data_IF_033920841049
#
_entry.id   IF_033920841049
#
_cell.length_a   1.000
_cell.length_b   1.000
_cell.length_c   1.000
_cell.angle_alpha   90.00
_cell.angle_beta   90.00
_cell.angle_gamma   90.00
#
_symmetry.space_group_name_H-M   'P 1'
#
loop_
_entity.id
_entity.type
_entity.pdbx_description
1 polymer ?
#
# COMPACT_ATOMS: atom_id res chain seq x y z
N UNK A 1 31.01 -21.27 34.32
CA UNK A 1 30.37 -21.71 33.40
C UNK A 1 30.76 -22.87 32.36
N UNK A 2 29.89 -23.67 32.31
CA UNK A 2 30.09 -25.48 31.75
C UNK A 2 30.88 -24.92 30.02
N UNK A 3 31.41 -25.23 29.32
CA UNK A 3 31.91 -25.65 27.57
C UNK A 3 30.42 -25.44 27.41
N UNK A 4 29.43 -26.31 27.54
CA UNK A 4 27.99 -25.96 26.16
C UNK A 4 27.16 -24.96 26.73
N UNK A 5 27.58 -24.00 28.27
CA UNK A 5 27.07 -23.07 27.86
C UNK A 5 27.60 -22.05 27.31
N UNK A 6 28.82 -21.40 27.26
CA UNK A 6 29.11 -20.90 26.41
C UNK A 6 29.05 -21.00 24.82
N UNK A 7 29.16 -22.41 24.46
CA UNK A 7 28.49 -22.98 23.15
C UNK A 7 27.01 -22.17 22.80
N UNK A 8 26.01 -22.84 23.55
CA UNK A 8 24.57 -22.20 23.45
C UNK A 8 24.50 -20.76 23.44
N UNK A 9 25.67 -20.20 24.29
CA UNK A 9 25.03 -18.23 24.08
C UNK A 9 25.87 -18.11 22.70
N UNK A 10 26.73 -18.58 22.15
CA UNK A 10 27.66 -18.45 20.96
C UNK A 10 26.24 -18.51 19.92
N UNK A 11 25.46 -19.92 20.10
CA UNK A 11 24.88 -20.18 19.20
C UNK A 11 23.62 -18.96 19.11
N UNK A 12 22.68 -18.42 20.00
CA UNK A 12 22.07 -17.70 20.22
C UNK A 12 22.31 -16.24 19.76
N UNK A 13 23.49 -15.96 20.19
CA UNK A 13 23.85 -14.56 19.60
C UNK A 13 23.97 -14.82 18.15
N UNK A 14 24.57 -15.43 17.51
CA UNK A 14 24.69 -16.10 16.00
C UNK A 14 23.44 -16.07 15.17
N UNK A 15 22.41 -16.74 15.49
CA UNK A 15 21.21 -16.86 15.18
C UNK A 15 20.34 -15.38 15.44
N UNK A 16 20.64 -14.68 16.34
CA UNK A 16 19.66 -12.84 16.57
C UNK A 16 20.44 -12.15 15.72
N UNK A 17 21.95 -12.28 15.50
CA UNK A 17 22.81 -11.76 14.92
C UNK A 17 22.26 -11.71 13.24
N UNK A 18 22.27 -13.25 12.54
CA UNK A 18 21.20 -13.45 11.04
C UNK A 18 20.24 -13.05 11.18
N UNK A 19 19.44 -13.03 12.00
CA UNK A 19 17.87 -11.99 12.37
C UNK A 19 17.81 -10.77 11.78
N UNK A 20 18.67 -9.78 12.41
CA UNK A 20 18.85 -8.60 12.28
C UNK A 20 19.17 -8.09 11.47
N UNK A 21 20.17 -9.11 10.26
CA UNK A 21 20.83 -8.74 9.00
C UNK A 21 19.58 -9.06 7.89
N UNK A 22 18.25 -10.17 7.55
CA UNK A 22 17.39 -10.53 7.15
C UNK A 22 16.10 -8.82 7.15
N UNK A 23 16.37 -7.96 7.39
CA UNK A 23 15.29 -7.37 7.45
C UNK A 23 16.13 -5.78 6.99
N UNK A 24 17.05 -6.00 6.97
CA UNK A 24 17.83 -4.99 6.75
C UNK A 24 18.40 -4.54 4.97
N UNK A 25 17.47 -4.93 4.16
CA UNK A 25 18.30 -4.71 2.77
C UNK A 25 17.16 -3.83 2.23
N UNK A 26 16.97 -2.73 2.12
CA UNK A 26 16.56 -1.97 1.06
C UNK A 26 16.30 -0.74 0.74
N UNK A 27 15.48 -0.53 2.37
CA UNK A 27 14.84 0.80 2.83
C UNK A 27 15.64 1.82 3.41
N UNK A 28 17.28 1.66 3.68
CA UNK A 28 18.24 2.19 4.37
C UNK A 28 18.71 3.31 3.02
N UNK A 29 17.92 3.94 2.59
CA UNK A 29 18.81 4.67 1.48
C UNK A 29 17.99 5.90 0.39
N UNK A 30 16.28 5.43 0.34
CA UNK A 30 15.53 6.13 -0.71
C UNK A 30 15.17 7.17 0.04
N UNK A 31 15.20 8.32 -0.54
CA UNK A 31 14.47 9.72 0.06
C UNK A 31 13.39 10.23 -0.51
N UNK A 32 11.79 9.81 0.28
CA UNK A 32 10.74 10.00 -0.43
C UNK A 32 10.45 11.46 0.32
N UNK A 33 9.70 12.49 -0.71
CA UNK A 33 9.55 13.42 -0.74
C UNK A 33 7.73 13.42 -1.09
N UNK A 34 7.51 12.58 -1.47
CA UNK A 34 5.81 12.10 -1.45
C UNK A 34 5.82 10.98 -1.91
N UNK A 35 4.56 10.58 -1.37
CA UNK A 35 4.48 8.76 -1.14
C UNK A 35 2.90 8.87 -0.97
N UNK A 36 2.46 8.40 -1.89
CA UNK A 36 0.76 7.67 -1.96
C UNK A 36 0.53 6.22 -1.68
N UNK A 37 0.01 5.96 -0.66
CA UNK A 37 -0.31 4.33 -0.76
C UNK A 37 -1.67 4.37 -0.48
N UNK A 38 -2.31 3.66 -1.76
CA UNK A 38 -4.13 3.05 -2.38
C UNK A 38 -4.20 1.82 -1.73
N UNK A 39 -5.09 1.56 -0.79
CA UNK A 39 -5.27 0.35 -0.48
C UNK A 39 -6.59 0.44 -1.15
N UNK A 40 -6.66 -0.32 -2.27
CA UNK A 40 -7.88 -0.44 -2.95
C UNK A 40 -8.75 -1.73 -3.33
N UNK A 41 -9.91 -1.42 -2.87
CA UNK A 41 -11.14 -2.61 -2.86
C UNK A 41 -11.81 -3.25 -4.48
N UNK A 42 -12.77 -4.24 -4.04
CA UNK A 42 -12.94 -4.47 -5.40
C UNK A 42 -14.23 -3.67 -5.83
N UNK A 43 -15.12 -2.43 -4.87
CA UNK A 43 -16.03 -1.74 -5.48
C UNK A 43 -15.84 -0.34 -5.97
N UNK A 44 -14.42 -0.34 -5.92
CA UNK A 44 -13.75 1.42 -6.34
C UNK A 44 -13.74 1.99 -5.20
N UNK A 45 -14.06 1.31 -4.10
CA UNK A 45 -13.77 2.64 -2.56
C UNK A 45 -12.06 1.73 -2.39
N UNK A 46 -11.50 3.05 -1.81
CA UNK A 46 -10.12 2.93 -1.38
C UNK A 46 -9.93 3.58 0.56
N UNK A 47 -8.63 3.03 0.86
CA UNK A 47 -8.08 3.91 1.78
C UNK A 47 -6.48 4.97 1.11
N UNK A 48 -6.60 5.35 1.00
CA UNK A 48 -5.20 6.55 1.06
C UNK A 48 -4.22 6.94 1.64
N UNK A 49 -3.18 6.82 1.80
CA UNK A 49 -2.76 7.23 2.90
C UNK A 49 -1.41 8.40 1.75
N UNK A 50 -1.55 9.23 2.41
CA UNK A 50 -0.33 10.24 1.46
C UNK A 50 0.75 10.61 2.75
N UNK A 51 2.17 10.52 2.48
CA UNK A 51 3.36 10.55 3.24
C UNK A 51 4.06 11.73 2.74
N UNK A 52 3.75 13.00 2.94
CA UNK A 52 4.52 14.57 2.00
C UNK A 52 5.55 14.82 3.03
N UNK A 53 6.74 15.37 2.13
CA UNK A 53 6.68 16.89 2.73
C UNK A 53 6.45 18.15 2.80
N UNK A 54 6.02 19.44 3.44
CA UNK A 54 5.30 20.47 3.04
C UNK A 54 5.50 21.12 1.90
N UNK A 55 7.12 20.89 1.43
CA UNK A 55 7.47 21.43 0.20
C UNK A 55 7.17 20.98 -0.94
N UNK A 56 6.88 19.09 -0.83
CA UNK A 56 6.79 18.58 -2.06
C UNK A 56 4.92 18.62 -2.30
N UNK A 57 4.31 19.41 -1.25
CA UNK A 57 2.84 19.25 -1.44
C UNK A 57 2.59 20.43 -2.02
N UNK A 58 3.40 21.44 -1.39
CA UNK A 58 3.16 22.70 -2.33
C UNK A 58 3.75 22.97 -3.93
N UNK A 59 4.92 22.43 -3.67
CA UNK A 59 5.75 22.15 -5.50
C UNK A 59 4.42 21.48 -6.21
N UNK A 60 4.28 20.01 -5.89
CA UNK A 60 3.14 18.87 -6.31
C UNK A 60 2.28 19.31 -6.79
N UNK A 61 1.11 19.25 -5.81
CA UNK A 61 -0.13 19.36 -5.20
C UNK A 61 -0.93 20.63 -5.36
N UNK A 62 0.02 21.75 -5.02
CA UNK A 62 -0.18 23.91 -5.37
C UNK A 62 -1.01 23.91 -4.25
N UNK A 63 -0.52 23.06 -2.95
CA UNK A 63 -1.26 23.12 -1.53
C UNK A 63 -0.82 24.72 -1.28
N UNK A 64 -1.98 25.09 -0.29
CA UNK A 64 -1.41 25.95 0.10
C UNK A 64 -0.81 26.57 1.56
N UNK A 65 0.13 25.95 1.69
CA UNK A 65 0.91 25.53 3.20
C UNK A 65 2.25 26.49 3.35
N UNK A 66 2.68 26.71 4.54
CA UNK A 66 3.93 27.12 4.63
C UNK A 66 5.01 26.55 4.78
N UNK A 67 6.13 26.56 3.85
CA UNK A 67 7.14 25.89 3.64
C UNK A 67 8.24 26.13 4.42
N UNK A 68 7.90 27.35 5.06
CA UNK A 68 8.83 27.43 6.57
C UNK A 68 9.01 26.26 7.67
N UNK A 69 10.52 25.87 7.35
CA UNK A 69 10.55 24.53 8.05
C UNK A 69 10.28 24.95 9.56
N UNK A 70 10.32 26.19 10.29
CA UNK A 70 10.13 26.72 11.38
C UNK A 70 8.41 26.73 12.40
N UNK A 71 8.02 26.87 10.95
CA UNK A 71 6.35 27.02 11.21
C UNK A 71 5.68 25.86 11.47
N UNK A 72 4.93 26.20 12.30
CA UNK A 72 4.43 24.53 13.01
C UNK A 72 2.74 24.39 11.50
N UNK A 73 2.98 23.13 11.62
CA UNK A 73 1.99 22.84 10.52
C UNK A 73 0.90 22.59 11.07
N UNK A 74 -0.88 23.21 10.55
CA UNK A 74 -1.81 23.32 11.12
C UNK A 74 -2.30 22.01 10.79
N UNK A 75 -2.97 21.06 11.42
CA UNK A 75 -3.36 19.73 11.22
C UNK A 75 -4.65 19.95 11.13
N UNK A 76 -4.89 20.90 11.47
CA UNK A 76 -7.21 21.63 10.66
C UNK A 76 -7.28 22.32 9.34
N UNK A 77 -6.18 22.91 9.20
CA UNK A 77 -5.96 23.73 7.81
C UNK A 77 -5.40 22.03 7.09
N UNK A 78 -4.49 20.97 6.99
CA UNK A 78 -4.39 20.03 6.23
C UNK A 78 -5.32 19.29 5.99
N UNK A 79 -6.08 18.79 6.96
CA UNK A 79 -7.14 18.09 7.13
C UNK A 79 -8.61 18.63 5.64
N UNK A 80 -8.71 20.30 5.98
CA UNK A 80 -9.34 21.23 5.46
C UNK A 80 -9.62 20.58 3.68
N UNK A 81 -7.81 20.55 3.65
CA UNK A 81 -7.56 20.61 2.21
C UNK A 81 -8.04 19.27 1.37
N UNK A 82 -7.84 18.33 2.48
CA UNK A 82 -7.86 16.48 1.76
C UNK A 82 -9.67 16.21 1.87
N UNK A 83 -10.67 17.05 3.22
CA UNK A 83 -11.60 16.49 3.46
C UNK A 83 -12.67 17.23 1.88
N UNK A 84 -13.56 16.46 1.52
CA UNK A 84 -14.53 16.65 0.24
C UNK A 84 -15.61 15.55 0.52
N UNK A 85 -16.76 15.48 0.02
CA UNK A 85 -17.68 14.40 -0.23
C UNK A 85 -17.44 13.14 -0.70
N UNK A 86 -16.47 13.51 -1.68
CA UNK A 86 -16.00 11.86 -2.20
C UNK A 86 -14.52 11.45 -1.09
N UNK A 87 -13.69 12.29 -0.03
CA UNK A 87 -12.94 11.60 1.04
C UNK A 87 -13.27 12.37 2.53
N UNK A 88 -12.80 11.26 3.28
CA UNK A 88 -13.37 11.09 4.54
C UNK A 88 -11.98 11.31 5.49
N UNK A 89 -11.26 12.62 5.95
CA UNK A 89 -9.96 12.27 6.32
C UNK A 89 -10.09 11.75 7.70
N UNK A 90 -9.43 10.17 7.89
CA UNK A 90 -9.60 9.71 9.31
C UNK A 90 -8.83 10.30 10.32
N UNK A 91 -7.29 10.64 9.90
CA UNK A 91 -6.13 11.04 10.36
C UNK A 91 -5.37 12.27 9.70
N UNK A 92 -4.85 13.15 10.89
CA UNK A 92 -3.44 13.82 10.11
C UNK A 92 -2.24 13.91 11.40
N UNK A 93 -1.64 13.47 10.64
CA UNK A 93 -0.19 12.85 12.00
C UNK A 93 -0.08 14.44 12.64
N UNK A 94 1.00 14.48 13.47
CA UNK A 94 1.93 15.40 13.87
C UNK A 94 2.98 15.26 12.83
N UNK A 95 3.32 16.62 12.47
CA UNK A 95 4.89 16.99 11.48
C UNK A 95 5.76 16.34 12.52
N UNK A 96 6.81 16.12 11.32
CA UNK A 96 8.08 15.67 12.16
C UNK A 96 9.23 16.26 10.42
N UNK A 97 10.16 16.31 11.45
CA UNK A 97 11.29 16.86 10.56
C UNK A 97 12.55 15.81 10.32
N UNK A 98 12.79 16.11 8.73
CA UNK A 98 13.91 15.52 7.82
C UNK A 98 14.22 15.96 6.71
N UNK A 99 15.77 16.09 7.03
CA UNK A 99 16.65 16.85 5.67
C UNK A 99 16.24 18.24 6.11
N UNK A 100 15.74 18.76 7.07
CA UNK A 100 15.84 20.35 7.61
C UNK A 100 13.86 20.60 6.82
N UNK A 101 13.35 19.46 6.31
CA UNK A 101 11.83 20.17 5.83
C UNK A 101 11.07 19.26 6.78
N UNK A 102 9.84 19.62 6.26
CA UNK A 102 8.55 19.19 7.44
C UNK A 102 7.62 18.46 6.95
N UNK A 103 7.35 17.03 7.49
CA UNK A 103 6.51 16.02 6.89
C UNK A 103 5.63 16.13 7.54
N UNK A 104 4.39 15.40 6.74
CA UNK A 104 2.80 15.38 7.04
C UNK A 104 2.34 13.96 6.66
N UNK A 105 1.97 13.27 7.30
CA UNK A 105 1.00 12.15 6.93
C UNK A 105 -0.32 12.38 6.90
N UNK A 106 -1.33 11.96 6.14
CA UNK A 106 -2.36 12.08 5.76
C UNK A 106 -3.38 10.97 5.52
N UNK A 107 -4.29 9.94 6.68
CA UNK A 107 -4.77 8.98 6.30
C UNK A 107 -6.57 9.18 6.12
N UNK A 108 -7.26 8.93 4.73
CA UNK A 108 -8.30 8.97 4.19
C UNK A 108 -8.88 7.57 3.66
N UNK A 109 -10.46 7.71 3.69
CA UNK A 109 -11.19 7.08 3.54
C UNK A 109 -11.99 7.59 1.94
N UNK A 110 -11.64 6.95 1.00
CA UNK A 110 -11.87 7.14 -0.35
C UNK A 110 -12.95 6.69 -0.88
N UNK A 111 -14.22 7.35 -1.28
CA UNK A 111 -15.64 6.73 -1.46
C UNK A 111 -15.75 5.80 -2.86
N UNK A 112 -15.16 6.59 -3.93
CA UNK A 112 -14.89 6.10 -5.32
C UNK A 112 -13.33 6.52 -6.06
N UNK A 113 -12.47 5.81 -6.69
CA UNK A 113 -11.31 6.18 -6.71
C UNK A 113 -11.65 7.15 -8.36
N UNK A 114 -12.11 6.76 -9.12
CA UNK A 114 -12.72 7.22 -10.39
C UNK A 114 -13.31 8.80 -9.85
N UNK A 115 -13.42 9.64 -8.81
CA UNK A 115 -14.09 10.54 -8.46
C UNK A 115 -12.89 10.98 -7.83
N UNK A 116 -11.67 10.71 -7.30
CA UNK A 116 -10.57 11.12 -6.72
C UNK A 116 -10.08 12.20 -7.08
N UNK A 117 -9.96 12.58 -8.51
CA UNK A 117 -9.71 13.76 -9.38
C UNK A 117 -10.51 15.02 -8.48
N UNK A 118 -11.55 14.74 -8.41
CA UNK A 118 -12.83 15.88 -7.81
C UNK A 118 -12.31 16.62 -6.62
N UNK A 119 -11.14 15.83 -6.35
CA UNK A 119 -10.71 16.46 -4.86
C UNK A 119 -9.10 17.34 -4.92
N UNK A 120 -9.13 18.49 -4.09
CA UNK A 120 -8.12 19.83 -4.71
C UNK A 120 -6.63 18.58 -5.14
N UNK A 121 -5.95 18.41 -4.28
CA UNK A 121 -4.97 17.49 -4.24
C UNK A 121 -4.81 16.85 -4.85
N UNK A 122 -5.79 16.13 -6.02
CA UNK A 122 -5.79 15.14 -6.93
C UNK A 122 -6.44 15.74 -8.23
N UNK A 123 -6.85 17.03 -8.18
CA UNK A 123 -6.99 17.39 -9.43
C UNK A 123 -6.63 17.41 -10.80
N UNK A 124 -5.40 16.94 -10.37
CA UNK A 124 -4.64 16.83 -11.57
C UNK A 124 -3.78 15.42 -12.18
N UNK A 125 -4.42 14.35 -11.23
CA UNK A 125 -4.20 12.93 -11.51
C UNK A 125 -5.99 12.73 -12.37
N UNK A 126 -5.56 11.56 -13.28
CA UNK A 126 -6.57 11.18 -13.92
C UNK A 126 -6.74 9.33 -13.23
N UNK A 127 -8.00 9.53 -12.87
CA UNK A 127 -8.18 8.25 -11.96
C UNK A 127 -9.29 7.32 -12.79
N UNK A 128 -9.12 5.81 -13.21
CA UNK A 128 -10.20 4.67 -14.02
C UNK A 128 -10.16 3.75 -12.97
N UNK A 129 -11.51 3.03 -12.71
CA UNK A 129 -11.60 1.72 -12.72
C UNK A 129 -12.75 0.79 -13.74
N UNK A 130 -12.12 0.18 -14.30
CA UNK A 130 -13.02 -0.42 -15.30
C UNK A 130 -12.75 -2.11 -15.49
N UNK A 131 -13.28 -2.18 -16.40
CA UNK A 131 -13.62 -3.94 -16.67
C UNK A 131 -13.02 -4.27 -18.38
N UNK A 132 -11.88 -4.73 -18.64
CA UNK A 132 -12.03 -5.15 -19.82
C UNK A 132 -11.78 -6.44 -20.29
N UNK A 133 -12.11 -7.19 -20.94
CA UNK A 133 -12.16 -8.70 -21.31
C UNK A 133 -11.63 -9.62 -20.31
N UNK A 134 -12.99 -9.17 -19.18
CA UNK A 134 -12.35 -10.57 -18.18
C UNK A 134 -11.58 -10.13 -16.74
N UNK A 135 -11.20 -8.81 -17.20
CA UNK A 135 -10.14 -7.90 -16.11
C UNK A 135 -10.78 -7.00 -15.84
N UNK A 136 -10.66 -6.37 -14.28
CA UNK A 136 -10.93 -5.63 -13.90
C UNK A 136 -9.23 -4.39 -13.90
N UNK A 137 -9.34 -3.28 -14.81
CA UNK A 137 -8.16 -2.07 -14.87
C UNK A 137 -8.35 -1.15 -14.17
N UNK A 138 -7.35 -0.97 -13.20
CA UNK A 138 -6.96 0.52 -12.74
C UNK A 138 -5.67 1.29 -13.47
N UNK A 139 -6.06 2.57 -13.69
CA UNK A 139 -5.09 3.71 -14.38
C UNK A 139 -5.40 4.64 -13.59
N UNK A 140 -4.03 5.11 -13.38
CA UNK A 140 -3.46 6.47 -12.65
C UNK A 140 -2.97 6.81 -13.67
N UNK A 141 -3.16 8.23 -13.83
CA UNK A 141 -2.04 9.28 -14.62
C UNK A 141 -1.75 10.44 -13.73
N UNK A 142 -0.70 10.66 -13.37
CA UNK A 142 -0.72 11.65 -12.62
C UNK A 142 -0.03 12.90 -13.65
N UNK A 143 -0.81 13.79 -13.86
CA UNK A 143 0.03 14.86 -14.94
C UNK A 143 0.78 15.79 -14.73
N UNK A 144 1.38 16.86 -15.32
CA UNK A 144 2.28 18.16 -14.66
C UNK A 144 2.22 17.95 -12.80
N UNK A 145 3.39 18.64 -12.72
CA UNK A 145 3.74 19.58 -11.24
C UNK A 145 2.44 21.15 -11.23
N UNK A 146 2.25 20.98 -10.00
CA UNK A 146 1.73 22.49 -9.69
C UNK A 146 2.03 23.22 -9.94
N UNK A 147 3.29 23.48 -9.70
CA UNK A 147 4.37 24.51 -10.07
C UNK A 147 5.24 24.64 -11.62
N UNK A 148 5.37 25.58 -12.20
CA UNK A 148 5.83 25.46 -13.57
C UNK A 148 7.69 25.15 -13.27
N UNK A 149 7.76 24.29 -14.84
CA UNK A 149 9.05 23.82 -14.75
C UNK A 149 10.04 25.50 -14.89
N UNK A 150 10.93 25.01 -14.15
CA UNK A 150 12.06 26.34 -13.71
C UNK A 150 11.07 27.92 -13.02
N UNK A 151 10.31 27.56 -11.78
CA UNK A 151 9.75 28.43 -10.87
C UNK A 151 10.12 28.05 -9.77
N UNK A 152 10.90 26.58 -9.13
CA UNK A 152 11.03 25.91 -8.62
C UNK A 152 12.25 26.57 -7.15
N UNK A 153 11.34 27.07 -6.28
CA UNK A 153 12.86 27.11 -4.99
C UNK A 153 13.56 26.11 -4.49
N UNK A 154 14.59 26.11 -4.29
CA UNK A 154 15.61 25.02 -3.67
C UNK A 154 15.31 25.01 -2.19
N UNK A 155 14.49 23.79 -1.97
CA UNK A 155 14.03 23.62 -0.38
C UNK A 155 15.00 22.44 -0.07
N UNK A 156 16.24 22.67 -0.43
CA UNK A 156 17.53 21.84 -0.02
C UNK A 156 17.26 20.61 -0.60
N UNK A 157 16.37 20.13 -1.72
CA UNK A 157 16.43 19.36 -2.64
C UNK A 157 17.64 18.99 -3.09
N UNK A 158 18.77 17.92 -3.39
CA UNK A 158 19.48 17.22 -3.86
C UNK A 158 19.74 16.25 -5.17
N UNK A 159 18.17 16.58 -5.56
CA UNK A 159 18.23 15.58 -7.25
C UNK A 159 18.48 14.24 -7.08
N UNK A 160 18.27 13.47 -5.77
CA UNK A 160 17.96 12.02 -5.36
C UNK A 160 16.76 11.77 -4.86
N UNK A 161 15.94 12.67 -4.37
CA UNK A 161 14.56 12.39 -3.75
C UNK A 161 13.64 11.86 -4.57
N UNK A 162 12.48 10.91 -4.13
CA UNK A 162 11.90 10.25 -4.33
C UNK A 162 10.17 10.72 -4.65
N UNK A 163 9.61 10.33 -5.47
CA UNK A 163 8.04 10.28 -5.47
C UNK A 163 7.13 9.00 -6.08
N UNK A 164 6.53 7.90 -4.65
CA UNK A 164 6.13 6.64 -4.97
C UNK A 164 4.82 7.01 -5.45
N UNK A 165 4.45 6.20 -5.88
CA UNK A 165 3.01 5.57 -5.35
C UNK A 165 2.83 3.89 -5.01
N UNK A 166 2.31 3.69 -4.23
CA UNK A 166 2.10 2.12 -4.09
C UNK A 166 0.59 1.63 -4.19
N UNK A 167 0.32 0.82 -4.85
CA UNK A 167 -1.31 0.20 -4.79
C UNK A 167 -1.01 -1.30 -3.95
N UNK A 168 -1.99 -1.53 -3.47
CA UNK A 168 -2.20 -2.56 -2.44
C UNK A 168 -4.04 -2.98 -3.11
N UNK A 169 -3.60 -4.31 -4.52
CA UNK A 169 -4.65 -4.25 -4.64
C UNK A 169 -5.54 -5.68 -4.19
N UNK A 170 -6.63 -5.81 -4.48
CA UNK A 170 -7.80 -6.71 -3.62
C UNK A 170 -7.67 -8.19 -4.18
N UNK A 171 -6.82 -7.80 -5.70
CA UNK A 171 -7.40 -9.29 -6.33
C UNK A 171 -6.18 -9.86 -7.20
N UNK A 172 -5.75 -10.84 -7.37
CA UNK A 172 -4.56 -11.78 -8.24
C UNK A 172 -4.11 -10.76 -9.68
N UNK A 173 -2.64 -9.82 -9.48
CA UNK A 173 -2.50 -9.29 -10.45
C UNK A 173 -1.97 -10.11 -11.76
N UNK A 174 -2.34 -10.07 -12.78
CA UNK A 174 -2.52 -10.79 -14.16
C UNK A 174 -1.48 -9.98 -14.99
N UNK A 175 -1.17 -8.45 -14.34
CA UNK A 175 -0.63 -7.55 -15.88
C UNK A 175 -0.07 -6.19 -14.84
N UNK A 176 0.58 -5.05 -15.61
CA UNK A 176 1.45 -4.51 -15.26
C UNK A 176 2.16 -3.29 -15.80
N UNK A 177 2.27 -2.39 -15.68
CA UNK A 177 3.49 -1.15 -15.91
C UNK A 177 4.40 -1.18 -14.90
N UNK A 178 4.37 -1.32 -13.76
CA UNK A 178 5.48 -1.06 -13.21
C UNK A 178 7.03 -1.34 -13.00
N UNK A 179 7.75 -0.21 -13.16
CA UNK A 179 8.79 -0.51 -13.02
C UNK A 179 9.92 0.16 -11.92
N UNK A 180 11.06 -0.83 -11.51
CA UNK A 180 12.07 -0.70 -10.44
C UNK A 180 12.99 0.92 -10.72
N UNK A 181 13.16 2.03 -10.29
CA UNK A 181 13.79 2.71 -10.67
C UNK A 181 15.40 2.87 -10.97
N UNK A 182 15.77 1.49 -9.91
CA UNK A 182 17.32 1.71 -10.03
C UNK A 182 17.73 1.03 -11.12
N UNK A 183 16.53 -0.42 -11.73
CA UNK A 183 17.11 -1.22 -12.72
C UNK A 183 16.41 -1.10 -13.90
N UNK A 184 15.72 -0.16 -13.60
CA UNK A 184 14.42 0.19 -15.14
C UNK A 184 13.80 -1.07 -15.78
N UNK A 185 13.81 -2.33 -14.93
CA UNK A 185 13.39 -3.41 -14.81
C UNK A 185 11.42 -3.44 -14.96
N UNK A 186 10.54 -4.64 -15.20
CA UNK A 186 9.67 -4.53 -14.87
C UNK A 186 9.52 -4.37 -12.83
N UNK A 187 9.01 -4.26 -12.21
CA UNK A 187 8.74 -3.95 -10.86
C UNK A 187 8.05 -5.25 -10.49
N UNK A 188 9.00 -6.54 -9.67
CA UNK A 188 8.25 -7.64 -9.08
C UNK A 188 7.02 -7.50 -8.35
N UNK A 189 5.56 -8.09 -7.93
CA UNK A 189 4.65 -7.87 -7.25
C UNK A 189 5.10 -8.16 -5.90
N UNK A 190 5.48 -7.21 -5.04
CA UNK A 190 5.68 -7.12 -3.42
C UNK A 190 4.80 -8.60 -2.79
N UNK A 191 5.22 -9.06 -1.34
CA UNK A 191 4.36 -9.76 -0.83
C UNK A 191 3.37 -8.54 -0.91
N UNK A 192 2.00 -9.48 -0.13
CA UNK A 192 0.30 -8.76 0.02
C UNK A 192 0.00 -7.93 -1.28
N UNK A 193 0.20 -8.21 -2.61
CA UNK A 193 -0.20 -8.10 -3.69
C UNK A 193 0.12 -6.38 -3.77
N UNK A 194 1.35 -5.72 -3.86
CA UNK A 194 1.77 -4.29 -3.88
C UNK A 194 2.60 -4.25 -5.39
N UNK A 195 2.00 -2.85 -5.85
CA UNK A 195 2.94 -2.05 -7.10
C UNK A 195 3.47 -1.50 -6.52
N UNK A 196 4.80 -0.94 -7.02
CA UNK A 196 5.30 0.43 -6.75
C UNK A 196 5.58 1.19 -7.66
N UNK A 197 5.40 2.08 -8.24
CA UNK A 197 5.78 3.37 -9.10
C UNK A 197 6.58 4.28 -8.59
N UNK A 198 7.71 4.58 -9.08
CA UNK A 198 8.50 5.21 -8.63
C UNK A 198 9.09 6.37 -9.42
N UNK A 199 9.39 7.70 -9.41
CA UNK A 199 9.67 8.45 -10.07
C UNK A 199 10.95 9.74 -9.54
N UNK A 200 12.06 10.28 -9.98
CA UNK A 200 12.88 11.40 -9.24
C UNK A 200 11.69 12.69 -9.18
N UNK A 201 11.53 13.29 -7.90
CA UNK A 201 11.21 14.57 -7.99
C UNK A 201 11.33 15.23 -8.71
N UNK A 202 12.42 15.47 -9.40
CA UNK A 202 12.92 16.43 -10.56
C UNK A 202 12.34 16.26 -11.87
N UNK A 203 11.90 15.05 -11.90
CA UNK A 203 11.88 14.69 -12.90
C UNK A 203 9.94 14.98 -13.42
N UNK A 204 9.52 15.00 -11.97
CA UNK A 204 7.83 15.07 -11.52
C UNK A 204 7.82 17.10 -11.25
N UNK A 205 8.86 17.51 -10.90
CA UNK A 205 8.96 19.37 -11.23
C UNK A 205 8.91 19.87 -12.65
N UNK A 206 9.77 18.72 -13.36
CA UNK A 206 10.30 19.04 -15.22
C UNK A 206 9.02 18.70 -15.45
N UNK A 207 8.18 18.32 -14.96
CA UNK A 207 6.60 18.19 -15.67
C UNK A 207 5.99 16.53 -16.25
N UNK A 208 7.21 15.66 -16.07
CA UNK A 208 6.80 14.05 -16.97
C UNK A 208 6.06 13.35 -16.03
N UNK A 209 4.80 12.94 -16.98
CA UNK A 209 4.10 12.43 -16.13
C UNK A 209 4.28 11.04 -15.76
N UNK A 210 3.46 10.11 -14.59
CA UNK A 210 3.54 9.31 -14.29
C UNK A 210 1.88 8.47 -15.06
N UNK A 211 2.38 7.00 -15.79
CA UNK A 211 0.83 6.73 -16.19
C UNK A 211 1.31 4.93 -15.05
N UNK A 212 0.16 4.94 -14.73
CA UNK A 212 -0.01 3.21 -13.66
C UNK A 212 -0.92 2.49 -14.98
N UNK A 213 -0.56 1.50 -15.23
CA UNK A 213 -1.69 0.36 -15.04
C UNK A 213 -1.69 -0.60 -14.63
N UNK A 214 -2.58 -1.41 -14.47
CA UNK A 214 -2.54 -2.80 -13.78
C UNK A 214 -4.10 -3.44 -13.93
N UNK A 215 -3.93 -4.94 -14.39
CA UNK A 215 -4.29 -5.53 -14.91
C UNK A 215 -4.78 -6.58 -13.87
N UNK A 216 -6.22 -7.13 -13.16
CA UNK A 216 -6.17 -7.89 -12.03
C UNK A 216 -7.52 -8.95 -12.23
N UNK A 217 -7.76 -9.68 -11.78
CA UNK A 217 -8.84 -10.36 -11.26
C UNK A 217 -9.96 -9.59 -10.81
N UNK A 218 -11.27 -10.43 -11.47
CA UNK A 218 -12.60 -9.54 -11.04
C UNK A 218 -12.97 -9.72 -9.31
N UNK A 219 -12.29 -11.33 -9.21
CA UNK A 219 -12.66 -11.38 -7.82
C UNK A 219 -11.28 -11.22 -6.97
N UNK A 220 -11.81 -10.77 -5.69
CA UNK A 220 -11.03 -10.91 -4.54
C UNK A 220 -10.26 -12.23 -3.91
N UNK A 221 -9.02 -12.53 -3.79
CA UNK A 221 -8.16 -12.95 -2.96
C UNK A 221 -8.52 -13.37 -2.06
N UNK A 222 -9.05 -13.09 -1.20
CA UNK A 222 -9.84 -12.82 0.25
C UNK A 222 -11.62 -13.52 -0.10
N UNK A 223 -12.29 -13.44 -0.77
CA UNK A 223 -13.35 -14.58 -1.48
C UNK A 223 -12.75 -15.86 -2.23
N UNK A 224 -12.50 -15.92 -2.99
CA UNK A 224 -11.61 -17.34 -3.46
C UNK A 224 -11.00 -18.14 -1.92
N UNK A 225 -10.34 -17.31 -1.63
CA UNK A 225 -9.70 -17.74 0.05
C UNK A 225 -10.61 -17.86 1.10
N UNK A 226 -12.15 -17.59 1.14
CA UNK A 226 -13.05 -17.80 1.90
C UNK A 226 -13.77 -19.16 1.94
N UNK A 227 -13.83 -19.04 0.36
CA UNK A 227 -15.36 -20.60 -0.16
C UNK A 227 -14.30 -21.53 -0.22
N UNK A 228 -12.64 -21.52 -0.27
CA UNK A 228 -11.73 -22.87 -0.03
C UNK A 228 -12.21 -22.94 1.53
N UNK A 229 -11.64 -22.45 2.73
CA UNK A 229 -11.85 -22.48 3.95
C UNK A 229 -13.82 -23.24 4.25
N UNK A 230 -14.37 -22.52 3.59
CA UNK A 230 -15.93 -23.03 3.81
C UNK A 230 -16.28 -24.08 3.26
N UNK A 231 -15.61 -24.66 1.81
CA UNK A 231 -15.70 -25.89 1.66
C UNK A 231 -14.76 -26.86 2.36
N UNK A 232 -13.43 -26.44 3.08
CA UNK A 232 -12.68 -27.63 3.62
C UNK A 232 -13.40 -27.61 4.82
N UNK A 233 -14.23 -26.76 5.96
CA UNK A 233 -14.49 -26.70 7.15
C UNK A 233 -15.82 -27.40 6.91
N UNK A 234 -16.77 -27.50 5.80
CA UNK A 234 -17.76 -27.84 5.51
C UNK A 234 -17.59 -29.84 5.30
N UNK A 235 -16.45 -30.01 4.28
CA UNK A 235 -16.21 -31.50 3.85
C UNK A 235 -15.44 -31.92 5.06
N UNK A 236 -14.99 -31.53 6.76
CA UNK A 236 -14.30 -31.64 7.49
C UNK A 236 -15.96 -32.20 8.44
N UNK A 237 -16.65 -31.20 8.64
CA UNK A 237 -18.23 -32.05 9.61
C UNK A 237 -18.35 -32.64 8.99
N UNK A 238 -18.78 -32.97 7.53
CA UNK A 238 -19.49 -34.44 6.80
C UNK A 238 -18.93 -35.62 7.29
N UNK A 239 -17.58 -35.55 7.55
CA UNK A 239 -16.81 -36.63 7.37
C UNK A 239 -16.72 -37.07 9.08
N UNK A 240 -16.48 -36.27 9.46
CA UNK A 240 -17.10 -36.76 11.18
C UNK A 240 -18.26 -36.94 11.62
N UNK A 241 -19.39 -36.25 11.15
CA UNK A 241 -20.70 -36.60 11.17
C UNK A 241 -21.00 -38.62 10.87
N UNK A 242 -20.27 -38.79 9.35
CA UNK A 242 -20.30 -39.80 8.79
C UNK A 242 -19.77 -40.55 9.81
N UNK A 243 -18.61 -40.36 10.70
CA UNK A 243 -17.77 -41.24 11.57
C UNK A 243 -18.35 -41.71 12.36
N UNK A 244 -19.13 -40.66 13.04
CA UNK A 244 -20.34 -40.58 14.42
C UNK A 244 -21.54 -41.21 13.78
N UNK A 245 -22.13 -41.28 12.88
CA UNK A 245 -22.86 -42.27 12.17
C UNK A 245 -22.95 -43.61 12.32
N UNK A 246 -21.62 -43.97 11.70
CA UNK A 246 -20.46 -45.39 11.15
C UNK A 246 -20.63 -45.99 12.67
N UNK A 247 -20.18 -45.03 13.80
CA UNK A 247 -19.49 -46.07 15.32
C UNK A 247 -21.11 -46.26 15.69
N UNK A 248 -22.41 -45.29 15.91
CA UNK A 248 -23.79 -45.48 16.11
C UNK A 248 -23.95 -46.74 15.70
N UNK A 249 -23.82 -47.00 14.93
CA UNK A 249 -24.45 -47.96 13.51
C UNK A 249 -24.07 -49.38 13.99
N UNK A 250 -22.63 -49.37 14.22
CA UNK A 250 -21.72 -50.42 14.45
C UNK A 250 -22.30 -50.89 16.32
N UNK A 251 -22.73 -49.84 17.07
CA UNK A 251 -22.93 -50.29 18.19
C UNK A 251 -23.93 -50.77 18.90
N UNK A 252 -25.13 -50.40 17.63
CA UNK A 252 -26.26 -50.98 17.67
C UNK A 252 -26.40 -52.35 17.36
N UNK A 253 -25.25 -52.61 16.19
CA UNK A 253 -25.39 -54.07 15.68
C UNK A 253 -24.93 -55.38 16.61
N UNK A 254 -23.51 -54.60 17.68
CA UNK A 254 -23.19 -55.85 18.44
C UNK A 254 -24.26 -55.46 20.00
N UNK A 255 -24.76 -54.51 20.23
CA UNK A 255 -25.90 -55.10 21.35
C UNK A 255 -26.99 -55.54 20.54
N UNK A 256 -27.49 -55.30 18.93
CA UNK A 256 -28.84 -56.90 18.77
C UNK A 256 -28.29 -58.02 18.68
N UNK A 257 -26.72 -58.23 18.75
CA UNK A 257 -26.22 -59.97 18.84
C UNK A 257 -25.70 -60.12 20.26
N UNK A 258 -25.68 -59.38 20.80
CA UNK A 258 -25.53 -59.82 22.71
C UNK A 258 -27.18 -60.19 23.41
N UNK A 259 -28.60 -59.95 23.09
CA UNK A 259 -29.66 -59.94 23.57
C UNK A 259 -30.55 -61.62 23.19
#
# INVERSE_FOLDING_TARGET
MSVRARVAALTIVLIAATSAMACGGRFFGKQYEYEEDLYLATDGSAELIVNASIPALVSLRGLPLDVDPATQVDRNKVRALYESPETEVARVSRSWSRDGRRFVQVRMKVRDVRKLDAVAPFSWSHYSLGEEQELRVFRQTMGASALRPGTMQNYGWKGKELVAVRLHLPSRIVDHNARDIDSNEGSAVQRGNILAWEQLLTDRLDGRPISIEVRMDRQSILYTTLWLFAGAFTAAVLLLCGIIWLTMRKGAREAATTS
#
